data_IF_760320777391
#
_entry.id   IF_760320777391
#
_cell.length_a   1.000
_cell.length_b   1.000
_cell.length_c   1.000
_cell.angle_alpha   90.00
_cell.angle_beta   90.00
_cell.angle_gamma   90.00
#
_symmetry.space_group_name_H-M   'P 1'
#
loop_
_entity.id
_entity.type
_entity.pdbx_description
1 polymer ?
#
# COMPACT_ATOMS: atom_id res chain seq x y z
N UNK A 1 9.94 21.41 -27.20
CA UNK A 1 9.34 21.21 -25.99
C UNK A 1 9.15 20.04 -25.14
N UNK A 2 9.49 20.08 -24.32
CA UNK A 2 8.92 18.80 -23.42
C UNK A 2 7.65 19.07 -22.67
N UNK A 3 6.77 18.74 -23.35
CA UNK A 3 5.49 18.84 -23.32
C UNK A 3 4.90 17.13 -22.70
N UNK A 4 5.55 16.68 -22.60
CA UNK A 4 4.86 14.70 -22.34
C UNK A 4 5.17 14.85 -20.81
N UNK A 5 6.48 15.54 -20.35
CA UNK A 5 7.48 15.46 -19.43
C UNK A 5 6.58 16.66 -18.18
N UNK A 6 6.18 17.48 -18.49
CA UNK A 6 4.93 18.60 -18.15
C UNK A 6 3.55 17.54 -17.50
N UNK A 7 3.34 17.17 -18.68
CA UNK A 7 1.86 16.22 -18.10
C UNK A 7 2.45 15.37 -17.42
N UNK A 8 3.53 14.92 -17.63
CA UNK A 8 3.43 13.39 -16.64
C UNK A 8 4.15 13.76 -15.40
N UNK A 9 4.60 15.27 -14.66
CA UNK A 9 4.96 15.71 -13.93
C UNK A 9 3.48 16.36 -13.50
N UNK A 10 2.88 16.78 -13.51
CA UNK A 10 1.36 17.32 -13.23
C UNK A 10 0.36 16.21 -12.65
N UNK A 11 0.04 14.93 -13.94
CA UNK A 11 -0.05 14.37 -13.37
C UNK A 11 0.38 13.40 -12.02
N UNK A 12 1.30 13.25 -11.66
CA UNK A 12 2.08 12.35 -10.88
C UNK A 12 1.30 12.93 -9.40
N UNK A 13 2.20 14.24 -9.55
CA UNK A 13 1.23 15.25 -8.69
C UNK A 13 0.02 15.55 -8.15
N UNK A 14 -1.05 15.35 -9.05
CA UNK A 14 -2.69 15.27 -8.72
C UNK A 14 -3.08 13.81 -8.06
N UNK A 15 -2.01 12.70 -8.83
CA UNK A 15 -2.97 11.45 -8.65
C UNK A 15 -2.24 10.79 -7.26
N UNK A 16 -0.35 11.01 -7.19
CA UNK A 16 -0.04 10.52 -6.27
C UNK A 16 0.43 11.23 -5.18
N UNK A 17 0.34 12.79 -5.13
CA UNK A 17 0.39 13.73 -4.21
C UNK A 17 -0.93 14.23 -3.58
N UNK A 18 -1.56 14.56 -4.24
CA UNK A 18 -3.00 15.56 -4.12
C UNK A 18 -3.87 14.36 -3.17
N UNK A 19 -4.27 13.53 -4.32
CA UNK A 19 -5.52 12.54 -4.01
C UNK A 19 -4.63 11.49 -3.20
N UNK A 20 -3.80 10.24 -3.43
CA UNK A 20 -3.67 9.10 -2.76
C UNK A 20 -2.96 9.73 -1.48
N UNK A 21 -2.18 11.31 -0.89
CA UNK A 21 -2.24 11.36 0.25
C UNK A 21 -2.68 12.28 0.70
N UNK A 22 -2.78 13.52 0.23
CA UNK A 22 -3.36 14.87 0.85
C UNK A 22 -4.96 14.64 1.22
N UNK A 23 -5.54 14.13 -0.19
CA UNK A 23 -7.08 13.46 0.42
C UNK A 23 -7.08 12.49 1.31
N UNK A 24 -6.17 11.98 1.56
CA UNK A 24 -6.40 10.40 2.67
C UNK A 24 -6.23 11.56 3.91
N UNK A 25 -5.20 12.50 4.04
CA UNK A 25 -4.82 13.40 5.51
C UNK A 25 -5.99 13.78 5.78
N UNK A 26 -6.61 15.03 4.81
CA UNK A 26 -7.48 15.86 5.38
C UNK A 26 -8.69 14.97 5.51
N UNK A 27 -8.91 13.66 4.92
CA UNK A 27 -10.82 13.22 5.39
C UNK A 27 -10.83 13.08 7.16
N UNK A 28 -12.50 13.79 6.64
CA UNK A 28 -12.76 13.54 8.31
C UNK A 28 -12.53 12.44 8.50
N UNK A 29 -13.31 11.95 9.84
CA UNK A 29 -13.62 10.55 10.35
C UNK A 29 -15.12 10.45 9.67
N UNK A 30 -15.72 9.50 9.83
CA UNK A 30 -16.93 8.93 8.45
C UNK A 30 -17.91 9.62 9.60
N UNK A 31 -18.79 10.38 8.64
CA UNK A 31 -19.66 11.36 8.66
C UNK A 31 -19.59 12.43 9.51
N UNK A 32 -18.06 12.67 10.07
CA UNK A 32 -17.63 13.77 10.25
C UNK A 32 -17.37 14.88 9.32
N UNK A 33 -18.02 16.43 9.98
CA UNK A 33 -17.48 17.54 8.91
C UNK A 33 -15.97 17.56 8.67
N UNK A 34 -15.09 18.45 7.87
CA UNK A 34 -14.17 18.71 7.65
C UNK A 34 -13.81 20.12 8.10
N UNK A 35 -12.91 20.63 8.84
CA UNK A 35 -12.36 21.36 9.44
C UNK A 35 -12.26 22.95 8.20
N UNK A 36 -13.44 23.72 8.22
CA UNK A 36 -13.43 24.65 7.31
C UNK A 36 -12.09 25.67 6.73
N UNK A 37 -11.19 25.72 7.54
CA UNK A 37 -9.72 26.09 7.32
C UNK A 37 -9.11 25.21 6.18
N UNK A 38 -9.22 23.56 6.74
CA UNK A 38 -8.58 22.85 5.72
C UNK A 38 -8.91 22.54 4.21
N UNK A 39 -10.49 22.59 4.36
CA UNK A 39 -11.24 22.36 3.08
C UNK A 39 -11.24 23.86 2.16
N UNK A 40 -10.87 24.57 2.64
CA UNK A 40 -10.51 26.05 2.02
C UNK A 40 -9.25 26.14 1.33
N UNK A 41 -8.46 25.59 2.09
CA UNK A 41 -6.69 25.28 1.79
C UNK A 41 -7.05 24.07 0.28
N UNK A 42 -7.71 22.95 1.03
CA UNK A 42 -7.17 21.78 -0.06
C UNK A 42 -8.03 22.35 -1.22
N UNK A 43 -9.08 23.00 -1.52
CA UNK A 43 -10.42 23.43 -3.08
C UNK A 43 -8.97 24.15 -3.14
N UNK A 44 -8.10 25.65 -2.83
CA UNK A 44 -7.69 26.14 -3.15
C UNK A 44 -6.52 25.22 -3.82
N UNK A 45 -6.23 24.67 -3.45
CA UNK A 45 -4.74 23.60 -4.31
C UNK A 45 -5.37 23.03 -5.42
N UNK A 46 -6.77 22.26 -5.02
CA UNK A 46 -7.29 21.53 -6.61
C UNK A 46 -7.70 22.52 -7.42
N UNK A 47 -7.99 24.03 -7.68
CA UNK A 47 -8.31 24.50 -7.91
C UNK A 47 -7.24 25.27 -9.08
N UNK A 48 -5.76 25.01 -8.13
CA UNK A 48 -4.29 25.28 -8.78
C UNK A 48 -3.99 24.54 -9.97
N UNK A 49 -4.12 23.59 -9.27
CA UNK A 49 -3.79 21.84 -10.33
C UNK A 49 -4.26 21.82 -11.20
N UNK A 50 -5.61 22.24 -11.27
CA UNK A 50 -6.78 21.77 -12.74
C UNK A 50 -6.34 23.31 -13.25
N UNK A 51 -6.21 24.20 -13.22
CA UNK A 51 -5.36 25.06 -14.19
C UNK A 51 -3.72 25.13 -14.44
N UNK A 52 -3.33 24.03 -13.71
CA UNK A 52 -2.36 23.25 -14.70
C UNK A 52 -2.49 22.03 -15.40
N UNK A 53 -3.50 21.42 -15.50
CA UNK A 53 -3.77 20.86 -16.43
C UNK A 53 -4.77 21.19 -17.29
N UNK A 54 -4.92 21.66 -17.42
CA UNK A 54 -5.79 22.76 -18.32
C UNK A 54 -5.35 22.47 -19.72
N UNK A 55 -4.01 22.69 -19.93
CA UNK A 55 -3.34 23.12 -21.65
C UNK A 55 -3.57 21.47 -22.13
N UNK A 56 -3.49 20.78 -21.33
CA UNK A 56 -3.93 18.91 -21.31
C UNK A 56 -5.29 18.65 -21.57
N UNK A 57 -6.26 18.70 -21.02
CA UNK A 57 -7.43 18.48 -20.48
C UNK A 57 -8.66 19.59 -20.18
N UNK A 58 -8.95 20.29 -21.54
CA UNK A 58 -8.85 22.04 -21.60
C UNK A 58 -11.14 21.59 -20.95
N UNK A 59 -11.91 20.14 -21.09
CA UNK A 59 -13.14 20.38 -21.04
C UNK A 59 -13.14 20.32 -20.06
N UNK A 60 -12.88 19.03 -19.31
CA UNK A 60 -13.05 18.46 -17.99
C UNK A 60 -12.26 19.33 -16.85
N UNK A 61 -11.61 19.90 -17.11
CA UNK A 61 -10.61 21.12 -16.37
C UNK A 61 -11.89 22.48 -15.98
N UNK A 62 -12.18 22.94 -17.64
CA UNK A 62 -13.07 23.98 -17.43
C UNK A 62 -14.78 23.96 -16.33
N UNK A 63 -15.26 22.86 -16.88
CA UNK A 63 -16.27 22.28 -16.41
C UNK A 63 -15.87 21.67 -14.17
N UNK A 64 -14.90 21.47 -14.27
CA UNK A 64 -14.76 20.98 -12.95
C UNK A 64 -14.37 22.51 -11.92
N UNK A 65 -13.50 23.69 -12.53
CA UNK A 65 -13.62 24.73 -12.45
C UNK A 65 -14.62 25.80 -12.17
N UNK A 66 -15.60 25.55 -12.90
CA UNK A 66 -16.98 26.60 -12.97
C UNK A 66 -17.48 25.77 -11.79
N UNK A 67 -17.11 24.53 -10.91
CA UNK A 67 -18.24 23.87 -10.29
C UNK A 67 -17.85 24.27 -8.74
N UNK A 68 -16.07 24.89 -8.73
CA UNK A 68 -15.96 24.62 -7.41
C UNK A 68 -16.93 26.03 -6.95
N UNK A 69 -16.75 27.38 -7.49
CA UNK A 69 -17.52 28.30 -6.93
C UNK A 69 -18.75 29.14 -8.37
N UNK A 70 -19.35 29.41 -7.66
CA UNK A 70 -20.58 30.59 -8.55
C UNK A 70 -19.47 31.27 -9.32
N UNK A 71 -19.31 31.65 -10.75
CA UNK A 71 -18.49 32.37 -11.43
C UNK A 71 -19.52 33.72 -12.32
N UNK A 72 -19.12 34.43 -12.12
CA UNK A 72 -19.65 35.56 -13.53
C UNK A 72 -19.30 35.40 -15.19
N UNK A 73 -21.07 35.31 -15.33
CA UNK A 73 -20.45 34.93 -17.20
C UNK A 73 -19.43 35.21 -17.77
N UNK A 74 -19.07 34.62 -18.58
CA UNK A 74 -17.50 34.57 -19.30
C UNK A 74 -16.25 34.89 -18.80
N UNK A 75 -16.32 34.19 -17.36
CA UNK A 75 -15.35 33.95 -16.74
C UNK A 75 -14.51 32.04 -17.04
N UNK A 76 -13.88 32.17 -17.47
CA UNK A 76 -13.16 30.92 -18.28
C UNK A 76 -11.69 30.90 -17.22
N UNK A 77 -11.36 29.10 -17.11
CA UNK A 77 -10.09 29.24 -16.90
C UNK A 77 -9.22 28.88 -18.31
N UNK A 78 -9.28 29.19 -19.11
CA UNK A 78 -8.61 29.67 -20.00
C UNK A 78 -7.64 31.23 -19.55
N UNK A 79 -7.95 32.17 -19.03
CA UNK A 79 -8.10 33.25 -18.80
C UNK A 79 -7.14 33.30 -17.51
N UNK A 80 -7.08 32.05 -16.72
CA UNK A 80 -5.93 32.00 -15.58
C UNK A 80 -4.61 31.91 -16.42
N UNK A 81 -3.99 32.78 -15.49
CA UNK A 81 -2.67 32.99 -15.20
C UNK A 81 -1.95 31.25 -14.27
N UNK A 82 -0.90 30.34 -15.21
CA UNK A 82 -0.67 29.70 -14.49
C UNK A 82 0.15 30.38 -12.66
N UNK A 83 0.24 29.32 -11.98
CA UNK A 83 0.52 28.93 -10.58
C UNK A 83 2.13 30.02 -10.80
N UNK A 84 2.05 30.98 -9.81
CA UNK A 84 3.33 31.06 -9.93
C UNK A 84 4.35 30.24 -8.85
N UNK A 85 5.46 29.81 -8.75
CA UNK A 85 6.33 28.79 -8.11
C UNK A 85 6.21 29.66 -6.31
N UNK A 86 6.13 28.85 -5.38
CA UNK A 86 6.47 29.71 -3.91
C UNK A 86 7.54 28.96 -3.30
N UNK A 87 7.61 29.89 -2.08
CA UNK A 87 8.85 28.69 -1.21
C UNK A 87 8.24 27.57 -0.69
N UNK A 88 9.13 26.65 -0.19
CA UNK A 88 8.66 25.39 0.18
C UNK A 88 9.80 25.29 1.54
N UNK A 89 9.40 24.12 2.46
CA UNK A 89 10.04 23.79 3.73
C UNK A 89 10.55 22.25 3.08
N UNK A 90 11.94 22.39 2.55
CA UNK A 90 12.88 21.28 2.14
C UNK A 90 12.21 19.98 2.88
N UNK A 91 12.64 20.75 4.62
CA UNK A 91 13.35 19.92 5.68
C UNK A 91 11.82 18.67 5.91
N UNK A 92 10.51 19.95 5.88
CA UNK A 92 8.87 18.87 6.00
C UNK A 92 9.01 17.98 4.74
N UNK A 93 9.03 18.63 3.84
CA UNK A 93 9.05 17.18 3.00
C UNK A 93 9.75 16.28 3.18
N UNK A 94 11.37 16.09 3.26
CA UNK A 94 12.02 14.69 3.50
C UNK A 94 11.47 14.16 4.95
N UNK A 95 10.74 14.96 5.73
CA UNK A 95 10.28 14.55 7.02
C UNK A 95 8.89 13.90 6.59
N UNK A 96 8.32 14.35 5.56
CA UNK A 96 7.24 14.03 5.06
C UNK A 96 7.54 12.09 4.11
N UNK A 97 8.25 12.60 3.44
CA UNK A 97 8.55 11.37 2.35
C UNK A 97 8.76 9.90 3.61
N UNK A 98 9.70 9.85 4.47
CA UNK A 98 9.76 9.23 5.68
C UNK A 98 8.45 8.81 6.20
N UNK A 99 7.37 9.58 6.46
CA UNK A 99 6.54 9.53 7.06
C UNK A 99 5.44 8.40 5.89
N UNK A 100 5.71 8.45 4.53
CA UNK A 100 4.99 7.53 3.98
C UNK A 100 5.88 6.36 3.82
N UNK A 101 7.11 6.48 3.95
CA UNK A 101 7.86 4.70 3.96
C UNK A 101 7.35 4.34 5.48
N UNK A 102 6.93 4.77 6.23
CA UNK A 102 6.59 4.06 7.83
C UNK A 102 5.21 3.43 7.70
N UNK A 103 4.30 4.39 6.98
CA UNK A 103 3.26 4.40 7.10
C UNK A 103 2.84 2.86 5.50
N UNK A 104 3.46 2.70 4.42
CA UNK A 104 3.85 1.76 3.48
C UNK A 104 4.22 0.74 4.09
N UNK A 105 5.17 0.60 4.91
CA UNK A 105 6.18 -0.60 5.58
C UNK A 105 4.73 -1.47 6.60
N UNK A 106 4.06 -0.42 7.34
CA UNK A 106 3.03 -1.15 8.22
C UNK A 106 1.67 -1.72 7.29
N UNK A 107 1.31 -0.99 6.35
CA UNK A 107 0.66 -1.46 5.49
C UNK A 107 0.67 -2.53 4.66
N UNK A 108 1.83 -2.93 4.59
CA UNK A 108 2.54 -4.11 3.93
C UNK A 108 2.26 -5.47 4.64
N UNK A 109 2.57 -5.07 6.09
CA UNK A 109 3.01 -6.10 7.01
C UNK A 109 1.41 -6.33 7.68
N UNK A 110 0.29 -5.57 7.30
CA UNK A 110 -1.18 -5.63 7.53
C UNK A 110 -1.28 -6.85 6.55
N UNK A 111 -0.91 -6.14 5.03
CA UNK A 111 -1.52 -6.93 3.96
C UNK A 111 -0.55 -8.28 4.06
N UNK A 112 0.28 -8.96 4.57
CA UNK A 112 1.27 -9.87 4.95
C UNK A 112 0.34 -10.74 5.19
N UNK A 113 0.04 -9.56 6.74
CA UNK A 113 -0.62 -11.20 8.09
C UNK A 113 -2.03 -11.11 7.84
N UNK A 114 -2.76 -10.42 6.44
CA UNK A 114 -4.12 -10.55 6.51
C UNK A 114 -4.93 -9.19 7.74
N UNK A 115 -4.27 -8.27 8.05
CA UNK A 115 -5.00 -7.42 9.36
C UNK A 115 -5.58 -6.86 8.39
N UNK A 116 -7.00 -6.81 8.98
CA UNK A 116 -7.89 -5.88 8.77
C UNK A 116 -8.20 -4.56 8.83
N UNK A 117 -8.30 -3.57 7.88
CA UNK A 117 -7.90 -1.80 7.94
C UNK A 117 -8.65 -1.71 9.12
N UNK A 118 -9.82 -1.87 10.00
CA UNK A 118 -10.58 -1.90 10.91
C UNK A 118 -10.04 -2.08 12.29
N UNK A 119 -9.17 -2.94 12.39
CA UNK A 119 -8.41 -3.49 13.50
C UNK A 119 -7.41 -2.57 13.21
N UNK A 120 -7.13 -1.94 14.46
CA UNK A 120 -5.25 -0.87 15.15
C UNK A 120 -4.63 -1.51 15.58
N UNK A 121 -3.29 -1.13 14.87
CA UNK A 121 -2.35 -2.12 15.39
C UNK A 121 -1.10 -0.81 15.90
N UNK A 122 -0.42 -1.35 17.21
CA UNK A 122 0.63 -0.40 17.50
C UNK A 122 2.06 -0.62 16.90
N UNK A 123 2.47 0.66 16.79
CA UNK A 123 4.01 0.47 16.49
C UNK A 123 5.08 0.56 17.30
N UNK A 124 6.16 0.25 17.35
CA UNK A 124 7.29 0.69 18.10
C UNK A 124 8.30 0.88 17.34
N UNK A 125 9.17 2.38 18.07
CA UNK A 125 10.33 3.08 17.31
C UNK A 125 11.40 2.67 18.03
N UNK A 126 12.20 1.92 17.85
CA UNK A 126 13.52 1.75 18.25
C UNK A 126 14.29 2.94 18.49
N UNK A 127 14.91 3.14 19.48
CA UNK A 127 15.56 4.33 19.66
C UNK A 127 15.59 5.66 20.36
N UNK A 128 16.09 6.66 20.29
CA UNK A 128 15.71 7.78 21.32
C UNK A 128 15.17 8.72 20.22
N UNK A 129 14.86 8.59 19.03
CA UNK A 129 14.55 9.94 17.52
C UNK A 129 12.76 9.83 18.04
N UNK A 130 12.89 10.89 18.45
CA UNK A 130 10.86 11.24 18.52
C UNK A 130 10.82 11.71 17.28
N UNK A 131 9.70 11.31 16.51
CA UNK A 131 8.80 11.75 15.05
C UNK A 131 8.22 12.73 15.37
N UNK A 132 8.09 13.42 14.53
CA UNK A 132 7.52 15.27 14.80
C UNK A 132 6.38 14.90 14.81
N UNK A 133 5.47 15.43 16.10
CA UNK A 133 4.05 15.40 16.58
C UNK A 133 2.95 15.38 15.51
N UNK A 134 3.18 16.76 14.31
CA UNK A 134 2.55 16.44 13.51
C UNK A 134 1.89 15.46 12.31
N UNK A 135 3.71 14.76 11.83
CA UNK A 135 4.12 13.47 11.19
C UNK A 135 3.29 12.52 11.96
N UNK A 136 3.70 12.25 13.25
CA UNK A 136 3.11 11.02 13.94
C UNK A 136 1.37 10.95 13.96
N UNK A 137 1.01 11.93 14.22
CA UNK A 137 -0.75 12.15 13.79
C UNK A 137 -0.89 11.62 12.24
N UNK A 138 -0.49 11.95 11.49
CA UNK A 138 -0.70 11.86 10.64
C UNK A 138 -0.74 9.60 9.95
N UNK A 139 1.10 9.34 10.36
CA UNK A 139 1.14 8.07 10.70
C UNK A 139 0.03 6.93 11.50
N UNK A 140 -0.19 7.82 12.26
CA UNK A 140 -1.50 7.09 12.92
C UNK A 140 -2.43 6.71 12.39
N UNK A 141 -2.95 7.65 12.08
CA UNK A 141 -4.19 8.07 10.81
C UNK A 141 -3.89 7.08 9.97
N UNK A 142 -3.39 7.15 8.86
CA UNK A 142 -3.06 6.83 7.53
C UNK A 142 -2.87 5.25 7.93
N UNK A 143 -1.50 4.59 8.98
CA UNK A 143 -1.57 3.04 9.26
C UNK A 143 -2.32 2.50 9.92
N UNK A 144 -3.37 3.28 10.38
CA UNK A 144 -4.70 2.87 11.61
C UNK A 144 -3.53 1.98 12.57
N UNK A 145 -3.12 3.13 13.26
CA UNK A 145 -2.66 3.02 14.89
C UNK A 145 -3.46 3.68 15.85
N UNK A 146 -3.44 2.74 16.81
CA UNK A 146 -3.61 3.02 18.27
C UNK A 146 -2.63 3.67 19.06
N UNK A 147 -1.10 3.34 19.22
CA UNK A 147 -0.54 3.94 20.03
C UNK A 147 1.37 3.91 18.94
N UNK A 148 1.79 5.24 19.59
CA UNK A 148 3.94 5.22 18.75
C UNK A 148 3.82 4.86 20.32
N UNK A 149 5.09 3.92 20.27
CA UNK A 149 5.99 3.78 21.88
C UNK A 149 7.31 4.10 21.15
N UNK A 150 8.06 3.84 22.10
CA UNK A 150 9.84 4.66 22.18
C UNK A 150 10.56 3.64 22.54
N UNK A 151 11.07 2.53 21.88
CA UNK A 151 11.89 1.28 22.73
C UNK A 151 12.92 1.48 22.66
N UNK A 152 13.89 0.62 23.59
CA UNK A 152 15.37 1.09 23.48
C UNK A 152 15.96 -0.51 23.11
N UNK A 153 15.23 -1.71 23.19
CA UNK A 153 15.22 -3.37 22.98
C UNK A 153 14.37 -3.78 21.97
N UNK A 154 14.54 -4.55 21.30
CA UNK A 154 14.25 -5.30 19.96
C UNK A 154 12.87 -5.98 21.09
N UNK A 155 11.65 -5.93 20.39
CA UNK A 155 10.62 -6.81 20.44
C UNK A 155 10.38 -8.40 20.02
N UNK A 156 10.35 -9.69 21.04
CA UNK A 156 10.34 -10.34 20.34
C UNK A 156 8.82 -11.06 20.06
N UNK A 157 8.43 -11.47 18.87
CA UNK A 157 7.11 -12.31 17.95
C UNK A 157 6.58 -10.67 17.19
N UNK A 158 7.60 -9.60 17.27
CA UNK A 158 7.09 -8.47 16.73
C UNK A 158 7.93 -8.48 14.97
N UNK A 159 7.20 -8.16 13.84
CA UNK A 159 7.39 -7.71 12.92
C UNK A 159 8.42 -6.63 12.82
N UNK A 160 9.75 -6.65 12.97
CA UNK A 160 10.59 -5.48 12.19
C UNK A 160 10.63 -4.73 10.64
N UNK A 161 10.82 -3.92 10.45
CA UNK A 161 11.30 -2.85 9.43
C UNK A 161 11.85 -1.63 9.50
N UNK A 162 13.02 -1.60 8.63
CA UNK A 162 13.54 -0.21 8.84
C UNK A 162 13.25 1.22 7.69
N UNK A 163 13.52 2.09 7.99
CA UNK A 163 13.36 3.32 7.55
C UNK A 163 14.24 4.11 7.71
N UNK A 164 15.24 4.66 7.18
CA UNK A 164 16.30 5.62 6.82
C UNK A 164 17.65 4.66 7.94
N UNK A 165 17.67 5.24 9.13
CA UNK A 165 18.34 4.35 9.82
C UNK A 165 17.24 4.00 11.27
N UNK A 166 16.45 4.12 11.21
CA UNK A 166 15.54 3.79 12.33
C UNK A 166 14.56 2.39 12.08
N UNK A 167 14.90 1.64 13.41
CA UNK A 167 14.23 0.43 13.36
C UNK A 167 12.74 0.58 13.72
N UNK A 168 11.72 -0.27 13.66
CA UNK A 168 10.61 -0.44 13.81
C UNK A 168 10.11 -1.56 13.95
N UNK A 169 8.63 -1.57 15.23
CA UNK A 169 8.35 -2.83 15.40
C UNK A 169 7.00 -3.20 15.54
N UNK A 170 5.79 -4.03 14.82
CA UNK A 170 4.33 -4.04 14.54
C UNK A 170 4.18 -5.29 15.61
N UNK A 171 3.87 -5.07 16.80
CA UNK A 171 3.28 -6.37 17.47
C UNK A 171 2.47 -6.91 16.96
N UNK A 172 2.35 -8.34 16.89
CA UNK A 172 0.78 -8.60 16.01
C UNK A 172 0.42 -9.86 16.88
N UNK A 173 0.75 -9.50 18.07
CA UNK A 173 -0.31 -10.50 19.36
C UNK A 173 -1.44 -10.17 19.59
N UNK A 174 -2.33 -11.48 19.45
CA UNK A 174 -3.71 -11.06 18.85
C UNK A 174 -4.51 -10.39 17.54
N UNK A 175 -3.64 -10.26 16.88
CA UNK A 175 -4.37 -9.31 16.04
C UNK A 175 -4.25 -10.20 14.42
N UNK A 176 -3.46 -11.26 14.83
CA UNK A 176 -3.56 -12.24 13.42
C UNK A 176 -5.07 -13.50 13.27
N UNK A 177 -5.57 -13.11 12.47
CA UNK A 177 -6.94 -14.36 12.35
C UNK A 177 -6.02 -15.74 11.89
N UNK A 178 -6.00 -16.54 12.89
CA UNK A 178 -5.44 -17.90 12.68
C UNK A 178 -5.91 -18.43 11.97
N UNK A 179 -7.47 -18.48 11.74
CA UNK A 179 -8.34 -19.41 11.14
C UNK A 179 -8.24 -19.07 9.54
N UNK A 180 -8.24 -17.84 9.16
CA UNK A 180 -8.32 -17.19 7.92
C UNK A 180 -6.89 -17.40 7.55
N UNK A 181 -5.46 -17.58 7.99
CA UNK A 181 -4.21 -18.24 7.46
C UNK A 181 -4.29 -19.67 7.15
N UNK A 182 -5.02 -20.42 8.45
CA UNK A 182 -5.20 -21.50 8.39
C UNK A 182 -5.87 -21.56 6.67
N UNK A 183 -7.25 -20.98 6.69
CA UNK A 183 -7.76 -21.44 5.25
C UNK A 183 -7.11 -21.14 3.80
N UNK A 184 -6.24 -19.78 4.24
CA UNK A 184 -5.78 -19.76 2.91
C UNK A 184 -4.50 -20.55 2.47
N UNK A 185 -3.53 -20.95 3.70
CA UNK A 185 -2.58 -22.31 3.44
C UNK A 185 -3.64 -23.61 3.23
N UNK A 186 -4.93 -24.25 3.48
CA UNK A 186 -5.58 -24.91 3.36
C UNK A 186 -5.86 -24.97 1.26
N UNK A 187 -6.32 -23.79 1.02
CA UNK A 187 -6.63 -23.55 -0.39
C UNK A 187 -5.51 -23.59 -1.31
N UNK A 188 -4.23 -23.13 -0.76
CA UNK A 188 -2.81 -22.90 -1.40
C UNK A 188 -2.66 -25.05 -1.31
N UNK A 189 -2.82 -25.30 -0.25
CA UNK A 189 -2.62 -26.95 -0.02
C UNK A 189 -3.67 -27.74 -1.22
N UNK A 190 -5.08 -27.71 -1.03
CA UNK A 190 -5.44 -28.21 -2.40
C UNK A 190 -5.40 -28.21 -3.60
N UNK A 191 -4.86 -26.73 -4.16
CA UNK A 191 -4.23 -26.36 -5.05
C UNK A 191 -3.17 -27.16 -5.77
N UNK A 192 -2.51 -27.26 -4.83
CA UNK A 192 -0.30 -28.46 -4.74
C UNK A 192 -1.38 -29.86 -4.97
N UNK A 193 -1.92 -29.90 -4.25
CA UNK A 193 -2.95 -31.52 -4.33
C UNK A 193 -3.41 -31.81 -5.33
N UNK A 194 -4.40 -30.85 -6.02
CA UNK A 194 -4.71 -31.09 -7.55
C UNK A 194 -3.39 -31.28 -8.42
N UNK A 195 -2.87 -30.27 -7.99
CA UNK A 195 -1.68 -30.47 -9.16
C UNK A 195 -0.93 -31.38 -9.44
N UNK A 196 -0.55 -31.86 -7.92
CA UNK A 196 0.58 -33.69 -7.68
C UNK A 196 -0.46 -34.63 -8.25
N UNK A 197 -1.86 -34.43 -8.41
CA UNK A 197 -2.73 -36.02 -8.88
C UNK A 197 -2.49 -35.77 -10.43
N UNK A 198 -2.34 -34.67 -11.20
CA UNK A 198 -2.16 -34.65 -12.11
C UNK A 198 -1.04 -34.73 -12.86
N UNK A 199 0.16 -34.34 -11.99
CA UNK A 199 1.15 -34.92 -12.55
C UNK A 199 1.43 -36.47 -12.36
N UNK A 200 1.15 -37.24 -11.19
CA UNK A 200 0.55 -38.70 -10.94
C UNK A 200 0.03 -39.40 -12.14
N UNK A 201 -0.90 -38.63 -12.26
CA UNK A 201 -1.53 -39.25 -13.50
C UNK A 201 -1.04 -39.55 -14.87
N UNK A 202 -0.20 -38.44 -15.28
CA UNK A 202 0.53 -38.48 -16.48
C UNK A 202 1.53 -39.25 -16.16
N UNK A 203 2.62 -39.28 -15.17
CA UNK A 203 4.09 -40.20 -14.44
C UNK A 203 3.18 -41.63 -14.57
N UNK A 204 1.98 -42.15 -14.23
CA UNK A 204 1.69 -43.67 -14.48
C UNK A 204 0.82 -44.19 -15.69
N UNK A 205 0.64 -43.10 -16.74
CA UNK A 205 0.54 -43.78 -17.70
C UNK A 205 1.79 -44.33 -18.51
N UNK A 206 1.47 -45.48 -18.73
CA UNK A 206 3.05 -46.15 -19.64
C UNK A 206 2.95 -45.51 -21.14
N UNK A 207 1.93 -45.21 -21.93
CA UNK A 207 2.17 -44.57 -23.22
C UNK A 207 2.89 -43.17 -22.74
N UNK A 208 2.89 -42.60 -21.69
CA UNK A 208 3.51 -41.08 -22.02
C UNK A 208 4.88 -41.64 -21.45
N UNK A 209 5.25 -42.78 -20.60
CA UNK A 209 6.66 -42.87 -20.17
C UNK A 209 7.63 -43.49 -21.18
N UNK A 210 6.57 -44.10 -21.88
CA UNK A 210 7.48 -45.05 -22.96
C UNK A 210 7.27 -44.06 -24.17
N UNK A 211 6.63 -43.20 -24.71
CA UNK A 211 6.61 -42.51 -25.86
C UNK A 211 6.90 -40.73 -25.86
N UNK A 212 7.23 -40.34 -24.37
CA UNK A 212 7.76 -38.84 -24.36
C UNK A 212 9.60 -39.11 -24.20
N UNK A 213 9.91 -38.20 -24.76
CA UNK A 213 11.36 -37.89 -24.79
C UNK A 213 11.80 -37.69 -22.98
N UNK A 214 12.89 -38.16 -22.97
CA UNK A 214 13.49 -38.13 -21.77
C UNK A 214 13.32 -36.82 -20.86
N UNK A 215 13.66 -35.74 -21.57
CA UNK A 215 13.65 -34.01 -21.21
C UNK A 215 12.81 -34.69 -20.82
N UNK A 216 11.00 -34.24 -20.82
CA UNK A 216 10.09 -34.13 -20.82
C UNK A 216 9.62 -35.14 -19.47
N UNK A 217 9.43 -36.51 -19.45
CA UNK A 217 10.00 -36.93 -18.45
C UNK A 217 10.16 -37.10 -17.00
N UNK A 218 11.38 -36.30 -17.09
CA UNK A 218 12.09 -36.02 -16.05
C UNK A 218 11.84 -34.54 -15.77
N UNK A 219 11.33 -33.34 -16.25
CA UNK A 219 10.79 -32.42 -16.33
C UNK A 219 9.45 -32.62 -15.60
N UNK A 220 8.83 -33.67 -15.83
CA UNK A 220 7.58 -33.91 -15.29
C UNK A 220 7.60 -34.77 -13.97
N UNK A 221 8.99 -35.50 -13.53
CA UNK A 221 9.30 -36.08 -12.28
C UNK A 221 9.96 -34.73 -11.48
N UNK A 222 10.35 -33.95 -12.15
CA UNK A 222 10.98 -32.60 -11.10
C UNK A 222 9.67 -32.21 -10.23
N UNK A 223 8.78 -31.53 -11.24
CA UNK A 223 7.16 -30.97 -10.85
C UNK A 223 6.79 -32.10 -9.94
N UNK A 224 6.75 -33.06 -9.46
CA UNK A 224 6.05 -33.90 -8.84
C UNK A 224 7.29 -33.86 -7.10
N UNK A 225 8.43 -33.46 -7.31
CA UNK A 225 8.91 -33.41 -6.43
C UNK A 225 8.94 -31.94 -5.37
N UNK A 226 9.15 -31.42 -6.53
CA UNK A 226 8.58 -29.78 -6.08
C UNK A 226 7.25 -29.36 -5.46
N UNK A 227 6.26 -30.13 -6.34
CA UNK A 227 4.98 -30.17 -5.39
C UNK A 227 4.89 -30.60 -4.31
N UNK A 228 5.65 -32.03 -4.39
CA UNK A 228 5.96 -32.93 -2.80
C UNK A 228 6.32 -31.96 -1.54
N UNK A 229 7.39 -31.34 -2.28
CA UNK A 229 7.73 -30.48 -0.62
C UNK A 229 7.27 -29.37 -0.55
N UNK A 230 6.64 -28.53 -1.20
CA UNK A 230 5.23 -27.48 -1.09
C UNK A 230 4.47 -27.82 -0.25
N UNK A 231 3.56 -29.38 -0.43
CA UNK A 231 2.94 -29.55 0.15
C UNK A 231 3.28 -29.91 1.87
N UNK A 232 4.21 -30.35 1.89
CA UNK A 232 4.80 -30.65 3.15
C UNK A 232 5.11 -29.45 4.19
N UNK A 233 5.88 -28.64 3.10
CA UNK A 233 6.17 -26.98 3.62
C UNK A 233 4.70 -26.45 4.50
N UNK A 234 3.36 -26.46 3.82
CA UNK A 234 2.54 -25.91 3.84
C UNK A 234 1.83 -27.28 4.91
N UNK A 235 1.95 -27.95 5.28
CA UNK A 235 1.44 -29.08 6.37
C UNK A 235 2.03 -28.66 7.31
N UNK A 236 3.21 -28.39 7.38
CA UNK A 236 4.29 -28.27 8.60
C UNK A 236 3.43 -26.58 9.27
N UNK A 237 3.53 -26.10 8.34
CA UNK A 237 3.27 -24.50 8.56
C UNK A 237 1.68 -24.32 9.52
N UNK A 238 0.80 -25.28 9.06
CA UNK A 238 -0.53 -24.93 9.23
C UNK A 238 -0.41 -26.10 10.56
N UNK A 239 0.45 -27.12 11.00
CA UNK A 239 0.38 -27.94 11.78
C UNK A 239 1.31 -26.57 13.51
N UNK A 240 1.58 -25.96 12.83
CA UNK A 240 2.99 -25.11 13.95
C UNK A 240 1.80 -23.91 14.28
N UNK A 241 0.63 -23.19 13.36
CA UNK A 241 -0.51 -22.10 13.49
C UNK A 241 -1.68 -22.80 14.33
N UNK A 242 -1.95 -24.06 13.81
CA UNK A 242 -2.63 -25.01 15.12
C UNK A 242 -3.02 -25.20 16.38
N UNK A 243 -1.16 -25.46 16.60
CA UNK A 243 -0.62 -25.36 18.43
C UNK A 243 -0.43 -24.40 19.11
N UNK A 244 -0.37 -23.43 18.45
CA UNK A 244 -0.43 -21.97 19.12
C UNK A 244 -1.34 -21.04 19.13
#
# INVERSE_FOLDING_TARGET
>A
YRISDALMNVYKLFWDEFSSWLLEMVKPAYQQPIDGATYRAVISLFERLIVLLHPFMPFITEELWQHIYERKGGQSIMNCSLPKTGKFDKKLLEQFETAKEIITSVRSIRQEKSIPNKNTVSLLVKGNIKLNEGLESVISKLAGLDKVEYVTEKVDGAMSFMVQTTEFFVPLAGLINVDEEIEKLNNELNYYQGFLASVLKKLGNEKFINGAPEQVVAAERRKQSDAEAKIKALLERISGLAKG
#
